data_IF_381028405703
#
_entry.id   IF_381028405703
#
_cell.length_a   1.000
_cell.length_b   1.000
_cell.length_c   1.000
_cell.angle_alpha   90.00
_cell.angle_beta   90.00
_cell.angle_gamma   90.00
#
_symmetry.space_group_name_H-M   'P 1'
#
loop_
_entity.id
_entity.type
_entity.pdbx_description
1 polymer ?
2 polymer ?
3 polymer ?
4 non-polymer ?
5 non-polymer ?
6 water ?
#
loop_
_entity_poly.entity_id
_entity_poly.type
_entity_poly.pdbx_seq_one_letter_code
_entity_poly.pdbx_strand_id
2 'polydeoxyribonucleotide' '(DA)(DC)(DT)(DT)(DT)(DA)(DT)' ?
3 'polydeoxyribonucleotide' '(DA)(DT)(DA)(DA)(DA)(DG)(DT)(DA)(DT)(DA)(DG)(DT)(DG)(DT)(DG)(TS6)' ?
#
# COMPACT_ATOMS: atom_id res chain seq x y z
N UNK A 1 -3.52 -16.58 11.84
CA UNK A 1 -2.80 -15.65 10.93
C UNK A 1 -3.00 -14.18 11.34
N UNK A 2 -1.91 -13.43 11.38
CA UNK A 2 -1.97 -11.99 11.63
C UNK A 2 -2.28 -11.18 10.34
N UNK A 3 -3.04 -10.10 10.48
CA UNK A 3 -3.25 -9.12 9.45
C UNK A 3 -1.96 -8.34 9.39
N UNK A 4 -1.36 -8.20 8.21
CA UNK A 4 -0.14 -7.40 8.10
C UNK A 4 -0.52 -6.12 7.35
N UNK A 5 -0.41 -4.98 8.05
CA UNK A 5 -0.71 -3.68 7.44
C UNK A 5 0.31 -2.68 7.98
N UNK A 6 1.07 -2.08 7.06
CA UNK A 6 2.09 -1.15 7.46
C UNK A 6 2.39 -0.15 6.35
N UNK A 7 2.68 1.11 6.69
CA UNK A 7 2.91 2.12 5.67
C UNK A 7 4.33 2.60 5.61
N UNK A 8 4.75 2.98 4.42
CA UNK A 8 6.05 3.61 4.21
C UNK A 8 5.80 4.93 3.47
N UNK A 9 6.41 6.00 3.98
CA UNK A 9 6.28 7.34 3.38
C UNK A 9 7.03 7.43 2.02
N UNK A 10 6.36 7.95 1.00
CA UNK A 10 6.94 8.04 -0.34
C UNK A 10 7.07 9.51 -0.72
N UNK A 11 8.30 9.99 -0.81
CA UNK A 11 8.60 11.29 -1.37
C UNK A 11 8.74 11.18 -2.89
N UNK A 12 8.81 12.31 -3.62
CA UNK A 12 9.02 12.26 -5.05
C UNK A 12 10.21 11.39 -5.49
N UNK A 13 11.29 11.40 -4.70
CA UNK A 13 12.47 10.60 -5.04
C UNK A 13 12.32 9.10 -4.86
N UNK A 14 11.24 8.65 -4.26
CA UNK A 14 10.94 7.24 -4.00
C UNK A 14 9.97 6.63 -5.02
N UNK A 15 9.17 7.49 -5.63
CA UNK A 15 8.07 7.02 -6.44
C UNK A 15 8.48 6.46 -7.79
N UNK A 16 9.60 6.93 -8.32
CA UNK A 16 10.18 6.42 -9.56
C UNK A 16 10.50 4.94 -9.45
N UNK A 17 11.24 4.57 -8.41
CA UNK A 17 11.53 3.17 -8.14
C UNK A 17 10.26 2.39 -7.77
N UNK A 18 9.38 2.98 -6.95
CA UNK A 18 8.13 2.30 -6.61
C UNK A 18 7.31 2.02 -7.88
N UNK A 19 7.27 2.95 -8.84
CA UNK A 19 6.51 2.72 -10.05
C UNK A 19 7.11 1.55 -10.86
N UNK A 20 8.39 1.66 -11.15
CA UNK A 20 9.09 0.66 -11.95
C UNK A 20 9.07 -0.74 -11.35
N UNK A 21 9.23 -0.85 -10.04
CA UNK A 21 9.20 -2.16 -9.42
C UNK A 21 7.75 -2.71 -9.42
N UNK A 22 6.81 -1.91 -8.93
CA UNK A 22 5.41 -2.36 -8.81
C UNK A 22 4.82 -2.81 -10.13
N UNK A 23 5.14 -2.08 -11.20
CA UNK A 23 4.73 -2.41 -12.57
C UNK A 23 5.56 -3.52 -13.23
N UNK A 24 6.58 -4.00 -12.54
CA UNK A 24 7.53 -4.99 -13.09
C UNK A 24 8.06 -4.64 -14.47
N UNK A 25 8.71 -3.48 -14.61
CA UNK A 25 9.13 -3.03 -15.94
C UNK A 25 10.45 -3.65 -16.43
N UNK A 26 11.37 -3.99 -15.52
CA UNK A 26 12.58 -4.71 -15.92
C UNK A 26 12.28 -6.21 -16.01
N UNK A 27 12.96 -6.89 -16.92
CA UNK A 27 12.80 -8.34 -17.08
C UNK A 27 13.60 -9.11 -16.01
N UNK A 28 14.80 -8.60 -15.70
CA UNK A 28 15.69 -9.05 -14.60
C UNK A 28 15.29 -8.39 -13.28
N UNK A 29 15.28 -9.20 -12.21
CA UNK A 29 15.07 -8.67 -10.88
C UNK A 29 16.21 -9.08 -9.96
N UNK A 30 16.68 -8.11 -9.17
CA UNK A 30 17.66 -8.39 -8.16
C UNK A 30 17.05 -9.30 -7.09
N UNK A 31 15.77 -9.08 -6.77
CA UNK A 31 15.05 -9.94 -5.84
C UNK A 31 14.99 -11.33 -6.49
N UNK A 32 15.71 -12.30 -5.90
CA UNK A 32 15.77 -13.67 -6.38
C UNK A 32 14.44 -14.34 -6.15
N UNK A 33 13.62 -13.73 -5.28
CA UNK A 33 12.29 -14.24 -4.93
C UNK A 33 11.16 -13.77 -5.86
N UNK A 34 11.43 -12.92 -6.85
CA UNK A 34 10.38 -12.61 -7.85
C UNK A 34 10.42 -13.71 -8.93
N UNK A 35 9.28 -14.34 -9.22
CA UNK A 35 9.19 -15.31 -10.32
C UNK A 35 8.66 -14.62 -11.59
N UNK A 36 9.55 -14.32 -12.55
CA UNK A 36 8.96 -13.58 -13.69
C UNK A 36 7.89 -14.35 -14.52
N UNK A 37 7.92 -15.67 -14.48
CA UNK A 37 6.88 -16.45 -15.15
C UNK A 37 5.53 -16.18 -14.52
N UNK A 38 5.53 -15.62 -13.32
CA UNK A 38 4.28 -15.41 -12.56
C UNK A 38 3.79 -13.95 -12.55
N UNK A 39 4.57 -13.06 -13.16
CA UNK A 39 4.32 -11.62 -13.12
C UNK A 39 3.05 -11.21 -13.84
N UNK A 40 2.68 -11.93 -14.90
CA UNK A 40 1.42 -11.71 -15.64
C UNK A 40 0.21 -12.06 -14.75
N UNK A 41 0.46 -12.65 -13.58
CA UNK A 41 -0.62 -12.96 -12.65
C UNK A 41 -0.98 -11.75 -11.76
N UNK A 42 -0.04 -10.83 -11.59
CA UNK A 42 -0.33 -9.60 -10.84
C UNK A 42 -1.51 -8.81 -11.42
N UNK A 43 -2.11 -7.94 -10.61
CA UNK A 43 -3.17 -7.09 -11.14
C UNK A 43 -3.26 -5.80 -10.34
N UNK A 44 -3.88 -4.80 -10.95
CA UNK A 44 -3.96 -3.45 -10.35
C UNK A 44 -5.44 -3.22 -10.00
N UNK A 45 -5.74 -2.79 -8.79
CA UNK A 45 -7.17 -2.60 -8.45
C UNK A 45 -7.75 -1.21 -8.82
N UNK A 46 -6.92 -0.19 -8.96
CA UNK A 46 -7.49 1.12 -9.32
C UNK A 46 -7.71 1.14 -10.83
N UNK A 47 -8.48 2.12 -11.31
CA UNK A 47 -8.61 2.32 -12.75
C UNK A 47 -7.56 3.32 -13.28
N UNK A 48 -6.38 3.35 -12.64
CA UNK A 48 -5.31 4.27 -13.05
C UNK A 48 -4.71 3.92 -14.43
N UNK A 49 -4.20 4.94 -15.12
CA UNK A 49 -3.52 4.78 -16.39
C UNK A 49 -2.09 4.29 -16.16
N UNK A 50 -1.81 3.10 -16.65
CA UNK A 50 -0.53 2.41 -16.44
C UNK A 50 0.66 3.12 -17.12
N UNK A 51 0.37 3.94 -18.12
CA UNK A 51 1.44 4.66 -18.83
C UNK A 51 1.86 5.91 -18.03
N UNK A 52 1.10 6.27 -17.01
CA UNK A 52 1.40 7.42 -16.17
C UNK A 52 2.06 7.05 -14.84
N UNK A 53 3.22 7.65 -14.59
CA UNK A 53 3.96 7.46 -13.34
C UNK A 53 3.14 7.84 -12.09
N UNK A 54 3.53 7.29 -10.93
CA UNK A 54 2.89 7.65 -9.67
C UNK A 54 3.15 9.11 -9.33
N UNK A 55 4.39 9.55 -9.51
CA UNK A 55 4.74 10.91 -9.15
C UNK A 55 3.90 11.90 -9.98
N UNK A 56 3.82 11.67 -11.28
CA UNK A 56 3.00 12.53 -12.13
C UNK A 56 1.52 12.50 -11.71
N UNK A 57 0.96 11.32 -11.50
CA UNK A 57 -0.44 11.19 -11.12
C UNK A 57 -0.79 11.95 -9.84
N UNK A 58 0.05 11.78 -8.83
CA UNK A 58 -0.22 12.32 -7.50
C UNK A 58 -0.02 13.83 -7.48
N UNK A 59 1.13 14.31 -8.01
CA UNK A 59 1.39 15.75 -8.14
C UNK A 59 0.30 16.46 -8.87
N UNK A 60 -0.23 15.85 -9.93
CA UNK A 60 -1.29 16.46 -10.75
C UNK A 60 -2.57 16.56 -9.96
N UNK A 61 -2.87 15.50 -9.21
CA UNK A 61 -4.06 15.44 -8.34
C UNK A 61 -4.01 16.47 -7.22
N UNK A 62 -2.86 16.59 -6.56
CA UNK A 62 -2.72 17.54 -5.47
C UNK A 62 -2.72 19.01 -6.01
N UNK A 63 -1.96 19.28 -7.05
CA UNK A 63 -1.90 20.63 -7.58
C UNK A 63 -3.26 21.12 -8.07
N UNK A 64 -4.00 20.24 -8.73
CA UNK A 64 -5.33 20.57 -9.25
C UNK A 64 -6.42 20.69 -8.18
N UNK A 65 -6.13 20.28 -6.95
CA UNK A 65 -7.12 20.32 -5.85
C UNK A 65 -6.76 21.11 -4.57
N UNK A 66 -5.49 21.43 -4.37
CA UNK A 66 -5.07 22.04 -3.12
C UNK A 66 -5.64 23.44 -2.95
N UNK A 67 -5.98 23.81 -1.71
CA UNK A 67 -6.50 25.14 -1.41
C UNK A 67 -5.45 26.25 -1.31
N UNK A 68 -4.21 25.90 -0.95
CA UNK A 68 -3.12 26.89 -0.91
C UNK A 68 -2.51 27.18 -2.30
N UNK A 69 -1.95 28.38 -2.42
CA UNK A 69 -1.18 28.77 -3.60
C UNK A 69 0.28 28.37 -3.58
N UNK A 70 0.77 28.04 -2.40
CA UNK A 70 2.16 27.69 -2.21
C UNK A 70 2.41 26.32 -2.90
N UNK A 71 3.63 26.15 -3.44
CA UNK A 71 4.00 24.90 -4.09
C UNK A 71 4.08 23.79 -3.06
N UNK A 72 3.73 22.58 -3.48
CA UNK A 72 4.06 21.34 -2.74
C UNK A 72 5.57 21.38 -2.36
N UNK A 73 5.91 21.20 -1.08
CA UNK A 73 7.33 21.23 -0.64
C UNK A 73 8.13 20.08 -1.27
N UNK A 74 9.41 20.34 -1.55
CA UNK A 74 10.27 19.34 -2.18
C UNK A 74 10.35 18.06 -1.36
N UNK A 75 10.16 18.17 -0.06
CA UNK A 75 10.24 17.01 0.81
C UNK A 75 8.89 16.46 1.24
N UNK A 76 7.82 16.83 0.54
CA UNK A 76 6.46 16.40 0.91
C UNK A 76 6.36 14.91 0.78
N UNK A 77 5.65 14.28 1.72
CA UNK A 77 5.13 12.92 1.54
C UNK A 77 3.98 12.87 0.52
N UNK A 78 4.29 12.50 -0.72
CA UNK A 78 3.25 12.44 -1.75
C UNK A 78 2.23 11.32 -1.53
N UNK A 79 2.68 10.14 -1.13
CA UNK A 79 1.72 9.14 -0.68
C UNK A 79 2.31 8.22 0.38
N UNK A 80 1.40 7.60 1.12
CA UNK A 80 1.74 6.59 2.12
C UNK A 80 1.48 5.24 1.49
N UNK A 81 2.55 4.49 1.27
CA UNK A 81 2.39 3.17 0.63
C UNK A 81 2.17 2.09 1.71
N UNK A 82 0.95 1.55 1.72
CA UNK A 82 0.59 0.50 2.66
C UNK A 82 0.87 -0.86 1.99
N UNK A 83 1.62 -1.70 2.68
CA UNK A 83 1.71 -3.12 2.38
C UNK A 83 0.54 -3.81 3.10
N UNK A 84 -0.29 -4.51 2.33
CA UNK A 84 -1.40 -5.26 2.89
C UNK A 84 -1.14 -6.74 2.62
N UNK A 85 -1.15 -7.55 3.66
CA UNK A 85 -0.75 -8.97 3.48
C UNK A 85 -1.13 -9.76 4.73
N UNK A 86 -0.67 -11.00 4.82
CA UNK A 86 -0.81 -11.89 6.03
C UNK A 86 0.29 -12.95 5.84
N UNK A 87 0.17 -14.09 6.52
CA UNK A 87 1.17 -15.10 6.27
C UNK A 87 0.70 -16.08 5.18
N UNK A 88 1.65 -16.91 4.77
CA UNK A 88 1.45 -17.88 3.74
C UNK A 88 0.23 -18.77 4.03
N UNK A 89 0.16 -19.32 5.24
CA UNK A 89 -0.96 -20.17 5.65
C UNK A 89 -2.33 -19.56 5.35
N UNK A 90 -2.48 -18.27 5.64
CA UNK A 90 -3.74 -17.57 5.41
C UNK A 90 -4.22 -17.64 3.93
N UNK A 91 -3.33 -17.29 3.01
CA UNK A 91 -3.61 -17.35 1.56
C UNK A 91 -3.74 -18.78 1.02
N UNK A 92 -3.00 -19.75 1.58
CA UNK A 92 -3.12 -21.17 1.15
C UNK A 92 -4.57 -21.59 1.14
N UNK A 93 -5.39 -20.94 1.96
CA UNK A 93 -6.78 -21.35 2.18
C UNK A 93 -7.77 -20.80 1.18
N UNK A 94 -7.33 -19.84 0.34
CA UNK A 94 -8.21 -19.01 -0.50
C UNK A 94 -8.06 -19.22 -2.02
N UNK A 95 -9.16 -19.27 -2.76
CA UNK A 95 -9.03 -19.34 -4.21
C UNK A 95 -8.70 -17.96 -4.82
N UNK A 96 -8.48 -17.91 -6.13
CA UNK A 96 -8.14 -16.66 -6.81
C UNK A 96 -9.15 -15.56 -6.53
N UNK A 97 -10.43 -15.93 -6.56
CA UNK A 97 -11.52 -14.98 -6.36
C UNK A 97 -11.55 -14.38 -4.95
N UNK A 98 -11.45 -15.25 -3.95
CA UNK A 98 -11.36 -14.85 -2.58
C UNK A 98 -10.16 -13.95 -2.31
N UNK A 99 -9.03 -14.25 -2.96
CA UNK A 99 -7.79 -13.48 -2.80
C UNK A 99 -8.00 -12.07 -3.34
N UNK A 100 -8.52 -11.98 -4.55
CA UNK A 100 -8.86 -10.67 -5.08
C UNK A 100 -9.84 -9.92 -4.14
N UNK A 101 -10.88 -10.61 -3.67
CA UNK A 101 -11.86 -10.00 -2.77
C UNK A 101 -11.16 -9.50 -1.51
N UNK A 102 -10.17 -10.25 -1.03
CA UNK A 102 -9.40 -9.83 0.13
C UNK A 102 -8.72 -8.47 -0.09
N UNK A 103 -8.05 -8.31 -1.23
CA UNK A 103 -7.38 -7.05 -1.48
C UNK A 103 -8.36 -5.92 -1.81
N UNK A 104 -9.39 -6.19 -2.60
CA UNK A 104 -10.45 -5.22 -2.80
C UNK A 104 -11.07 -4.72 -1.49
N UNK A 105 -11.18 -5.62 -0.52
CA UNK A 105 -11.74 -5.30 0.81
C UNK A 105 -10.82 -4.37 1.67
N UNK A 106 -9.54 -4.70 1.79
CA UNK A 106 -8.49 -3.80 2.38
C UNK A 106 -8.55 -2.39 1.77
N UNK A 107 -8.64 -2.37 0.43
CA UNK A 107 -8.76 -1.13 -0.36
C UNK A 107 -10.01 -0.31 -0.05
N UNK A 108 -11.16 -1.00 0.05
CA UNK A 108 -12.39 -0.34 0.49
C UNK A 108 -12.21 0.28 1.88
N UNK A 109 -11.44 -0.36 2.74
CA UNK A 109 -11.25 0.16 4.08
C UNK A 109 -10.62 1.57 4.01
N UNK A 110 -9.58 1.69 3.19
CA UNK A 110 -8.87 2.94 3.04
C UNK A 110 -9.63 3.97 2.23
N UNK A 111 -10.31 3.54 1.15
CA UNK A 111 -11.26 4.39 0.41
C UNK A 111 -12.32 4.99 1.33
N UNK A 112 -12.95 4.14 2.14
CA UNK A 112 -14.03 4.60 3.02
C UNK A 112 -13.54 5.50 4.16
N UNK A 113 -12.34 5.27 4.65
CA UNK A 113 -11.84 6.07 5.75
C UNK A 113 -11.00 7.29 5.35
N UNK A 114 -10.41 7.28 4.16
CA UNK A 114 -9.50 8.35 3.78
C UNK A 114 -9.83 9.01 2.45
N UNK A 115 -10.85 8.50 1.75
CA UNK A 115 -11.32 9.13 0.52
C UNK A 115 -11.01 8.28 -0.69
N UNK A 116 -12.03 7.91 -1.47
CA UNK A 116 -11.81 7.01 -2.60
C UNK A 116 -10.78 7.56 -3.58
N UNK A 117 -10.82 8.87 -3.85
CA UNK A 117 -9.91 9.44 -4.85
C UNK A 117 -8.46 9.60 -4.34
N UNK A 118 -8.21 9.19 -3.10
CA UNK A 118 -6.86 9.20 -2.53
C UNK A 118 -6.10 7.87 -2.74
N UNK A 119 -6.79 6.84 -3.24
CA UNK A 119 -6.15 5.55 -3.48
C UNK A 119 -5.51 5.71 -4.87
N UNK A 120 -4.23 6.09 -4.90
CA UNK A 120 -3.57 6.42 -6.16
C UNK A 120 -3.24 5.17 -6.97
N UNK A 121 -2.82 4.11 -6.27
CA UNK A 121 -2.56 2.83 -6.89
C UNK A 121 -2.84 1.69 -5.91
N UNK A 122 -3.11 0.50 -6.42
CA UNK A 122 -3.37 -0.71 -5.61
C UNK A 122 -2.89 -1.94 -6.38
N UNK A 123 -1.61 -2.24 -6.23
CA UNK A 123 -0.91 -3.17 -7.10
C UNK A 123 -0.79 -4.52 -6.37
N UNK A 124 -1.47 -5.56 -6.86
CA UNK A 124 -1.45 -6.86 -6.14
C UNK A 124 -0.36 -7.78 -6.69
N UNK A 125 0.60 -8.17 -5.85
CA UNK A 125 1.69 -9.05 -6.32
C UNK A 125 1.50 -10.49 -5.91
N UNK A 126 1.42 -11.36 -6.92
CA UNK A 126 1.33 -12.79 -6.77
C UNK A 126 2.61 -13.51 -7.27
N UNK A 127 3.62 -12.75 -7.63
CA UNK A 127 4.80 -13.35 -8.24
C UNK A 127 5.98 -13.41 -7.28
N UNK A 128 5.71 -13.21 -6.00
CA UNK A 128 6.73 -13.25 -4.93
C UNK A 128 6.34 -14.36 -3.94
N UNK A 129 6.80 -14.31 -2.69
CA UNK A 129 6.65 -15.43 -1.77
C UNK A 129 5.20 -15.64 -1.33
N UNK A 130 4.51 -14.52 -1.10
CA UNK A 130 3.19 -14.47 -0.46
C UNK A 130 2.39 -13.36 -1.16
N UNK A 131 1.10 -13.62 -1.45
CA UNK A 131 0.26 -12.58 -2.01
C UNK A 131 0.28 -11.34 -1.10
N UNK A 132 0.48 -10.15 -1.69
CA UNK A 132 0.42 -8.90 -0.93
C UNK A 132 0.07 -7.80 -1.90
N UNK A 133 -0.37 -6.66 -1.38
CA UNK A 133 -0.72 -5.49 -2.19
C UNK A 133 0.14 -4.30 -1.78
N UNK A 134 0.60 -3.51 -2.76
CA UNK A 134 1.20 -2.18 -2.47
C UNK A 134 0.13 -1.15 -2.80
N UNK A 135 -0.39 -0.46 -1.78
CA UNK A 135 -1.44 0.50 -2.03
C UNK A 135 -1.01 1.91 -1.64
N UNK A 136 -1.06 2.84 -2.58
CA UNK A 136 -0.61 4.19 -2.31
C UNK A 136 -1.77 5.06 -1.91
N UNK A 137 -1.75 5.55 -0.67
CA UNK A 137 -2.80 6.46 -0.16
C UNK A 137 -2.26 7.89 -0.11
N UNK A 138 -2.87 8.79 -0.87
CA UNK A 138 -2.43 10.18 -0.89
C UNK A 138 -3.00 10.81 0.37
N UNK A 139 -2.14 11.35 1.25
CA UNK A 139 -2.70 11.93 2.49
C UNK A 139 -3.39 13.29 2.31
N UNK A 140 -4.39 13.37 1.44
CA UNK A 140 -4.88 14.67 0.98
C UNK A 140 -6.28 14.88 1.50
N UNK A 141 -6.49 15.96 2.21
CA UNK A 141 -7.74 16.16 2.91
C UNK A 141 -7.95 17.65 3.26
N UNK A 142 -9.19 18.10 3.22
CA UNK A 142 -9.54 19.52 3.42
C UNK A 142 -8.68 20.45 2.56
N UNK A 143 -8.40 19.99 1.34
CA UNK A 143 -7.55 20.72 0.41
C UNK A 143 -6.07 20.80 0.74
N UNK A 144 -5.60 19.94 1.65
CA UNK A 144 -4.23 20.00 2.17
C UNK A 144 -3.58 18.62 2.10
N UNK A 145 -2.33 18.58 1.66
CA UNK A 145 -1.53 17.35 1.60
C UNK A 145 -0.69 17.30 2.86
N UNK A 146 -0.97 16.33 3.72
CA UNK A 146 -0.24 16.23 4.96
C UNK A 146 -0.39 14.84 5.53
N UNK A 147 0.66 14.04 5.37
CA UNK A 147 0.74 12.75 6.02
C UNK A 147 0.76 12.94 7.53
N UNK A 148 1.39 14.03 7.96
CA UNK A 148 1.48 14.38 9.35
C UNK A 148 0.07 14.45 9.96
N UNK A 149 -0.83 15.18 9.29
CA UNK A 149 -2.21 15.31 9.74
C UNK A 149 -3.00 13.97 9.60
N UNK A 150 -2.77 13.18 8.55
CA UNK A 150 -3.63 12.01 8.33
C UNK A 150 -3.22 10.74 9.17
N UNK A 151 -1.94 10.38 9.10
CA UNK A 151 -1.45 9.19 9.77
C UNK A 151 -0.49 9.60 10.90
N UNK A 152 -1.08 10.04 12.01
CA UNK A 152 -0.33 10.28 13.23
C UNK A 152 -0.30 9.03 14.14
N UNK A 153 0.23 9.17 15.35
CA UNK A 153 0.38 8.03 16.27
C UNK A 153 -0.98 7.34 16.57
N UNK A 154 -2.00 8.15 16.87
CA UNK A 154 -3.32 7.64 17.29
C UNK A 154 -4.00 6.94 16.13
N UNK A 155 -3.83 7.47 14.93
CA UNK A 155 -4.40 6.90 13.75
C UNK A 155 -3.79 5.52 13.45
N UNK A 156 -2.45 5.39 13.47
CA UNK A 156 -1.83 4.09 13.22
C UNK A 156 -2.26 3.04 14.29
N UNK A 157 -2.42 3.48 15.54
CA UNK A 157 -2.94 2.64 16.63
C UNK A 157 -4.43 2.26 16.43
N UNK A 158 -5.18 3.12 15.74
CA UNK A 158 -6.59 2.85 15.42
C UNK A 158 -6.67 1.80 14.28
N UNK A 159 -5.89 2.02 13.21
CA UNK A 159 -5.86 1.07 12.09
C UNK A 159 -5.46 -0.36 12.51
N UNK A 160 -4.44 -0.48 13.34
CA UNK A 160 -4.04 -1.80 13.84
C UNK A 160 -5.16 -2.58 14.58
N UNK A 161 -6.11 -1.86 15.18
CA UNK A 161 -7.27 -2.48 15.84
C UNK A 161 -8.50 -2.65 14.92
N UNK A 162 -8.74 -1.62 14.11
CA UNK A 162 -9.97 -1.49 13.36
C UNK A 162 -9.90 -2.17 11.98
N UNK A 163 -8.78 -2.07 11.31
CA UNK A 163 -8.60 -2.78 10.03
C UNK A 163 -8.79 -4.31 10.13
N UNK A 164 -8.08 -5.02 11.06
CA UNK A 164 -8.28 -6.48 11.14
C UNK A 164 -9.73 -6.84 11.44
N UNK A 165 -10.39 -5.99 12.24
CA UNK A 165 -11.79 -6.16 12.62
C UNK A 165 -12.69 -6.02 11.41
N UNK A 166 -12.42 -5.04 10.57
CA UNK A 166 -13.19 -4.83 9.33
C UNK A 166 -13.01 -5.99 8.32
N UNK A 167 -11.79 -6.50 8.19
CA UNK A 167 -11.49 -7.70 7.38
C UNK A 167 -12.25 -8.92 7.91
N UNK A 168 -12.31 -9.07 9.24
CA UNK A 168 -13.01 -10.16 9.90
C UNK A 168 -14.49 -10.10 9.68
N UNK A 169 -15.02 -8.88 9.71
CA UNK A 169 -16.46 -8.64 9.49
C UNK A 169 -16.87 -8.96 8.06
N UNK A 170 -15.89 -8.87 7.16
CA UNK A 170 -16.08 -9.18 5.75
C UNK A 170 -15.67 -10.60 5.35
N UNK A 171 -15.55 -11.50 6.33
CA UNK A 171 -15.35 -12.93 6.07
C UNK A 171 -13.92 -13.47 6.19
N UNK A 172 -12.97 -12.61 6.45
CA UNK A 172 -11.58 -13.06 6.52
C UNK A 172 -11.10 -13.41 7.94
N UNK A 173 -10.56 -14.63 8.09
CA UNK A 173 -10.12 -15.17 9.39
C UNK A 173 -8.66 -14.80 9.74
N UNK A 174 -8.46 -13.57 10.23
CA UNK A 174 -7.17 -13.16 10.78
C UNK A 174 -7.29 -12.16 11.93
N UNK A 175 -6.32 -12.19 12.82
CA UNK A 175 -6.37 -11.35 14.00
C UNK A 175 -5.43 -10.19 13.87
N UNK A 176 -5.71 -9.13 14.65
CA UNK A 176 -4.79 -8.02 14.87
C UNK A 176 -3.44 -8.46 15.40
N UNK A 177 -2.41 -7.66 15.12
CA UNK A 177 -1.06 -7.85 15.66
C UNK A 177 -1.06 -7.65 17.17
N UNK A 178 0.02 -8.00 17.85
CA UNK A 178 0.11 -7.88 19.30
C UNK A 178 0.00 -6.40 19.74
N UNK A 179 -0.88 -6.13 20.70
CA UNK A 179 -1.10 -4.75 21.08
C UNK A 179 0.14 -4.22 21.79
N UNK A 180 0.55 -3.00 21.46
CA UNK A 180 1.80 -2.47 21.99
C UNK A 180 3.00 -3.32 21.63
N UNK A 181 2.98 -3.94 20.46
CA UNK A 181 4.05 -4.84 20.09
C UNK A 181 5.41 -4.15 20.10
N UNK A 182 6.42 -4.81 20.66
CA UNK A 182 7.76 -4.24 20.69
C UNK A 182 8.66 -4.65 19.51
N UNK A 183 8.07 -5.19 18.45
CA UNK A 183 8.82 -5.52 17.25
C UNK A 183 9.43 -4.25 16.64
N UNK A 184 10.64 -4.38 16.10
CA UNK A 184 11.26 -3.37 15.29
C UNK A 184 11.13 -3.79 13.80
N UNK A 185 10.55 -2.94 12.94
CA UNK A 185 10.51 -3.23 11.48
C UNK A 185 11.89 -3.50 10.86
N UNK A 186 12.01 -4.59 10.11
CA UNK A 186 13.20 -4.81 9.30
C UNK A 186 12.84 -4.70 7.83
N UNK A 187 13.78 -4.22 7.00
CA UNK A 187 13.52 -4.14 5.56
C UNK A 187 13.43 -5.59 5.05
N UNK A 188 12.81 -5.78 3.88
CA UNK A 188 12.75 -7.06 3.21
C UNK A 188 14.12 -7.72 3.20
N UNK A 189 15.16 -6.96 2.85
CA UNK A 189 16.49 -7.53 2.67
C UNK A 189 17.08 -7.94 4.01
N UNK A 190 16.83 -7.12 5.04
CA UNK A 190 17.21 -7.37 6.44
C UNK A 190 16.51 -8.57 7.02
N UNK A 191 15.21 -8.68 6.74
CA UNK A 191 14.40 -9.79 7.22
C UNK A 191 14.88 -11.15 6.63
N UNK A 192 15.24 -11.12 5.35
CA UNK A 192 15.82 -12.26 4.68
C UNK A 192 17.12 -12.70 5.32
N UNK A 193 18.01 -11.74 5.59
CA UNK A 193 19.24 -12.02 6.36
C UNK A 193 18.93 -12.70 7.69
N UNK A 194 17.94 -12.17 8.42
CA UNK A 194 17.44 -12.79 9.64
C UNK A 194 17.11 -14.28 9.48
N UNK A 195 16.52 -14.70 8.34
CA UNK A 195 16.12 -16.10 8.12
C UNK A 195 17.18 -16.98 7.43
N UNK A 196 17.20 -18.27 7.75
CA UNK A 196 18.13 -19.21 7.13
C UNK A 196 17.88 -20.61 7.69
#
# INVERSE_FOLDING_TARGET
SYMVARMQKMKAGNLGGAFKHNERVFETHSNKDINPSRSHLNYELTDRDRSVSYEKQIKDYVNENKVSNRAIRKDAVLCDEWIITSDKDFFEKLDEEQTRTFFETAKNYFAENYGESNIAYASVHLDESTPHMHMGVVPFENGKLSSKAMFDREELKHIQEDLPRYMSDHGFELERGKLNSEAKHKTVAEFKRAMADM
#
